data_IF_956537707194
#
_entry.id   IF_956537707194
#
_cell.length_a   1.000
_cell.length_b   1.000
_cell.length_c   1.000
_cell.angle_alpha   90.00
_cell.angle_beta   90.00
_cell.angle_gamma   90.00
#
_symmetry.space_group_name_H-M   'P 1'
#
loop_
_entity.id
_entity.type
_entity.pdbx_description
1 polymer ?
#
# COMPACT_ATOMS: atom_id res chain seq x y z
N UNK A 1 17.03 -7.85 4.16
CA UNK A 1 16.39 -6.68 5.32
C UNK A 1 14.98 -5.68 4.14
N UNK A 2 13.74 -6.10 5.00
CA UNK A 2 12.62 -4.99 4.38
C UNK A 2 11.27 -5.90 4.88
N UNK A 3 10.39 -5.24 4.60
CA UNK A 3 9.00 -5.74 4.62
C UNK A 3 8.38 -6.66 4.07
N UNK A 4 8.04 -7.85 4.90
CA UNK A 4 7.77 -9.44 4.39
C UNK A 4 6.21 -9.30 3.78
N UNK A 5 5.74 -10.26 3.00
CA UNK A 5 4.10 -10.60 2.97
C UNK A 5 3.72 -11.13 4.47
N UNK A 6 2.56 -10.16 5.18
CA UNK A 6 1.75 -10.51 6.45
C UNK A 6 2.57 -9.66 7.12
N UNK A 7 3.48 -8.79 7.28
CA UNK A 7 4.23 -7.61 7.91
C UNK A 7 3.13 -6.58 8.50
N UNK A 8 2.87 -6.02 9.51
CA UNK A 8 1.84 -4.85 10.03
C UNK A 8 2.31 -3.16 9.82
N UNK A 9 1.81 -2.92 9.38
CA UNK A 9 2.45 -1.43 8.96
C UNK A 9 1.66 -0.21 9.73
N UNK A 10 1.91 0.67 10.30
CA UNK A 10 0.69 1.51 10.53
C UNK A 10 0.86 2.54 9.50
N UNK A 11 -0.24 3.78 9.32
CA UNK A 11 -0.43 5.13 8.46
C UNK A 11 0.61 5.39 9.59
N UNK A 12 1.84 6.30 8.35
CA UNK A 12 2.43 7.51 9.14
C UNK A 12 3.68 7.13 8.95
N UNK A 13 4.02 5.52 8.98
CA UNK A 13 5.27 4.62 9.06
C UNK A 13 6.26 5.36 7.72
N UNK A 14 7.09 5.84 7.78
CA UNK A 14 8.51 5.29 6.37
C UNK A 14 9.01 4.23 6.21
N UNK A 15 8.36 3.53 5.48
CA UNK A 15 8.51 2.15 4.92
C UNK A 15 9.40 1.80 3.14
N UNK A 16 10.40 1.25 3.79
CA UNK A 16 11.53 1.16 2.45
C UNK A 16 10.80 -0.30 2.26
N UNK A 17 11.10 -0.22 1.01
CA UNK A 17 10.92 -2.10 -0.39
C UNK A 17 12.15 -1.74 -1.12
N UNK A 18 12.85 -3.24 -0.52
CA UNK A 18 14.34 -3.09 -1.47
C UNK A 18 14.30 -4.49 -2.14
N UNK A 19 13.91 -4.46 -3.94
CA UNK A 19 13.95 -5.47 -4.72
C UNK A 19 15.43 -5.44 -5.16
N UNK A 20 16.24 -6.59 -5.53
CA UNK A 20 17.43 -7.12 -5.59
C UNK A 20 16.95 -8.14 -6.90
N UNK A 21 18.32 -7.61 -7.72
CA UNK A 21 17.96 -8.85 -8.94
C UNK A 21 19.34 -9.03 -9.01
N UNK A 22 19.93 -10.58 -9.13
CA UNK A 22 21.13 -11.37 -8.68
C UNK A 22 21.39 -12.47 -9.79
N UNK A 23 22.86 -12.06 -10.12
CA UNK A 23 23.22 -12.74 -11.56
C UNK A 23 23.31 -12.11 -12.99
N UNK A 24 22.51 -11.18 -13.16
CA UNK A 24 22.40 -10.30 -14.33
C UNK A 24 23.61 -10.35 -15.42
N UNK A 25 23.84 -10.65 -16.55
CA UNK A 25 25.14 -10.27 -17.37
C UNK A 25 24.14 -9.40 -18.86
N UNK A 26 23.80 -8.53 -19.28
CA UNK A 26 24.22 -7.62 -18.51
C UNK A 26 23.08 -7.01 -16.97
N UNK A 27 23.39 -6.52 -15.93
CA UNK A 27 22.90 -6.20 -15.06
C UNK A 27 21.24 -5.90 -15.19
N UNK A 28 19.93 -6.33 -14.32
CA UNK A 28 18.69 -6.35 -14.81
C UNK A 28 17.88 -4.82 -14.69
N UNK A 29 16.94 -4.37 -15.70
CA UNK A 29 17.05 -2.83 -14.98
C UNK A 29 15.40 -3.04 -14.51
N UNK A 30 15.12 -2.51 -13.35
CA UNK A 30 13.95 -2.78 -11.82
C UNK A 30 13.29 -1.61 -12.33
N UNK A 31 12.23 -2.10 -12.03
CA UNK A 31 10.97 -1.09 -11.82
C UNK A 31 10.21 -1.31 -10.77
N UNK A 32 9.47 -0.64 -9.72
CA UNK A 32 8.42 -0.55 -8.66
C UNK A 32 6.93 -0.10 -9.11
N UNK A 33 6.32 -0.72 -9.27
CA UNK A 33 4.44 -0.60 -9.58
C UNK A 33 4.04 -0.52 -8.26
N UNK A 34 2.94 -0.10 -7.92
CA UNK A 34 1.98 0.05 -6.93
C UNK A 34 0.20 -0.21 -7.82
N UNK A 35 -0.09 -1.26 -7.43
CA UNK A 35 -1.91 -1.67 -7.71
C UNK A 35 -1.38 -1.52 -9.84
N UNK A 36 -0.08 -1.52 -10.33
CA UNK A 36 0.12 -1.73 -11.93
C UNK A 36 0.63 0.22 -12.59
N UNK A 37 0.34 0.77 -11.52
CA UNK A 37 1.17 2.22 -11.66
C UNK A 37 2.86 2.35 -11.68
N UNK A 38 3.49 2.84 -12.04
CA UNK A 38 4.67 2.61 -12.14
C UNK A 38 5.35 3.68 -11.34
N UNK A 39 5.70 3.27 -10.19
CA UNK A 39 6.70 4.55 -8.77
C UNK A 39 7.82 4.79 -8.65
N UNK A 40 8.67 3.67 -9.18
CA UNK A 40 10.04 4.54 -9.44
C UNK A 40 10.73 3.57 -10.33
N UNK A 41 11.56 3.79 -10.95
CA UNK A 41 12.39 3.48 -11.85
C UNK A 41 13.86 3.73 -11.49
N UNK A 42 14.06 4.25 -10.38
CA UNK A 42 15.47 4.55 -9.98
C UNK A 42 16.49 3.17 -9.02
N UNK A 43 17.49 2.84 -9.94
CA UNK A 43 18.17 1.23 -9.61
C UNK A 43 19.86 1.97 -10.06
N UNK A 44 20.37 1.13 -8.93
CA UNK A 44 22.13 0.94 -8.96
C UNK A 44 22.24 -0.35 -9.40
N UNK A 45 23.35 -0.43 -9.80
CA UNK A 45 24.21 -1.90 -10.60
C UNK A 45 25.28 -2.18 -9.66
N UNK A 46 25.77 -3.17 -9.66
CA UNK A 46 26.99 -3.25 -9.36
C UNK A 46 27.50 -4.80 -9.46
N UNK A 47 28.64 -4.90 -10.54
CA UNK A 47 28.91 -5.75 -10.53
C UNK A 47 28.03 -7.09 -11.91
N UNK A 48 27.38 -7.88 -11.31
CA UNK A 48 25.87 -8.63 -12.22
C UNK A 48 24.46 -8.60 -10.65
N UNK A 49 24.51 -7.95 -9.93
CA UNK A 49 23.45 -7.21 -9.25
C UNK A 49 23.04 -5.76 -9.76
N UNK A 50 21.65 -5.92 -9.62
CA UNK A 50 20.78 -4.55 -9.24
C UNK A 50 20.23 -4.52 -8.31
N UNK A 51 19.77 -3.40 -7.93
CA UNK A 51 18.87 -3.04 -6.94
C UNK A 51 18.14 -1.98 -6.67
N UNK A 52 17.06 -1.92 -6.70
CA UNK A 52 15.82 -0.57 -6.68
C UNK A 52 15.51 -0.60 -4.68
N UNK A 53 15.51 0.57 -4.68
CA UNK A 53 15.12 1.08 -3.03
C UNK A 53 13.74 2.05 -3.31
N UNK A 54 12.90 1.54 -2.84
CA UNK A 54 11.48 2.82 -3.07
C UNK A 54 11.54 2.39 -1.41
N UNK A 55 11.41 4.06 -0.90
CA UNK A 55 11.10 4.81 0.17
C UNK A 55 9.57 5.98 0.24
N UNK A 56 8.85 5.03 0.97
CA UNK A 56 7.67 6.24 0.84
C UNK A 56 6.69 6.41 2.34
N UNK A 57 6.24 7.24 2.55
CA UNK A 57 5.17 7.52 3.81
C UNK A 57 3.91 6.34 3.45
N UNK A 58 3.45 5.46 4.31
CA UNK A 58 2.39 5.21 4.44
C UNK A 58 1.21 5.60 4.35
N UNK A 59 0.20 5.55 3.70
CA UNK A 59 -1.21 6.17 3.97
C UNK A 59 -2.13 5.34 3.80
N UNK A 60 -3.41 5.54 3.98
CA UNK A 60 -4.56 4.78 4.07
C UNK A 60 -4.70 3.86 2.75
N UNK A 61 -4.83 5.04 1.83
CA UNK A 61 -4.95 4.12 0.24
C UNK A 61 -3.74 3.05 -0.06
N UNK A 62 -2.97 3.19 0.79
CA UNK A 62 -2.06 1.80 0.98
C UNK A 62 -2.49 1.02 1.71
N UNK A 63 -3.32 0.24 1.89
CA UNK A 63 -3.93 -0.70 2.68
C UNK A 63 -4.40 -1.70 1.51
N UNK A 64 -3.98 -2.72 1.13
CA UNK A 64 -4.40 -4.10 0.60
C UNK A 64 -3.93 -3.56 -1.04
N UNK A 65 -2.99 -2.28 -0.85
CA UNK A 65 -2.16 -2.24 -2.30
C UNK A 65 -0.78 -3.35 -2.30
N UNK A 66 -1.00 -3.47 -4.00
CA UNK A 66 0.38 -4.50 -4.22
C UNK A 66 1.30 -3.78 -5.23
N UNK A 67 2.08 -3.92 -3.98
CA UNK A 67 4.07 -3.05 -4.76
C UNK A 67 4.57 -4.48 -5.56
N UNK A 68 4.57 -4.04 -6.41
CA UNK A 68 5.40 -5.08 -7.31
C UNK A 68 6.61 -4.76 -7.95
N UNK A 69 7.96 -5.54 -7.95
CA UNK A 69 8.89 -5.37 -8.91
C UNK A 69 9.56 -6.17 -9.59
N UNK A 70 9.59 -5.40 -10.89
CA UNK A 70 9.33 -6.02 -12.37
C UNK A 70 11.25 -6.26 -12.41
N UNK A 71 12.00 -7.36 -12.73
CA UNK A 71 12.90 -7.01 -13.71
C UNK A 71 13.59 -7.54 -15.13
N UNK A 72 13.68 -6.43 -15.85
CA UNK A 72 14.01 -7.16 -17.24
C UNK A 72 15.27 -7.21 -17.68
N UNK A 73 15.77 -8.18 -18.40
CA UNK A 73 17.39 -8.46 -19.19
C UNK A 73 16.85 -8.27 -20.38
N UNK A 74 18.21 -7.60 -21.49
CA UNK A 74 17.80 -8.37 -22.83
C UNK A 74 18.26 -9.47 -23.20
N UNK A 75 18.54 -10.75 -22.53
CA UNK A 75 18.70 -11.94 -22.48
C UNK A 75 16.95 -12.86 -22.02
N UNK A 76 16.18 -12.44 -20.77
CA UNK A 76 15.21 -12.61 -20.92
C UNK A 76 13.81 -12.06 -21.50
N UNK A 77 13.09 -12.73 -22.09
CA UNK A 77 11.67 -12.51 -22.91
C UNK A 77 10.38 -12.20 -22.11
N UNK A 78 10.46 -12.46 -21.08
CA UNK A 78 9.46 -11.81 -20.14
C UNK A 78 10.24 -11.42 -18.65
N UNK A 79 10.01 -10.34 -18.38
CA UNK A 79 10.30 -9.74 -16.78
C UNK A 79 10.16 -10.42 -16.13
N UNK A 80 10.81 -11.06 -15.37
CA UNK A 80 10.76 -11.36 -13.71
C UNK A 80 10.26 -10.54 -12.58
N UNK A 81 9.21 -11.23 -11.98
CA UNK A 81 8.54 -10.01 -10.86
C UNK A 81 8.17 -10.65 -10.05
N UNK A 82 8.54 -10.38 -8.72
CA UNK A 82 8.30 -10.41 -7.14
C UNK A 82 6.88 -9.43 -6.56
N UNK A 83 6.03 -9.65 -6.00
CA UNK A 83 5.20 -8.84 -5.32
C UNK A 83 4.69 -8.91 -3.86
N UNK A 84 4.46 -7.80 -3.12
CA UNK A 84 4.10 -7.81 -1.77
C UNK A 84 2.67 -7.16 -1.96
N UNK A 85 1.57 -7.57 -0.67
CA UNK A 85 0.62 -6.86 -0.66
C UNK A 85 0.39 -6.29 0.67
N UNK A 86 0.40 -4.75 0.91
CA UNK A 86 0.48 -4.10 2.15
C UNK A 86 -0.43 -4.75 2.94
N UNK A 87 -0.62 -4.76 4.26
CA UNK A 87 -1.53 -4.91 5.42
C UNK A 87 -1.59 -3.10 6.41
N UNK A 88 -2.12 -2.36 6.20
CA UNK A 88 -1.96 -1.05 6.61
C UNK A 88 -3.25 -0.95 7.75
N UNK A 89 -2.72 -0.18 9.29
CA UNK A 89 -3.68 -0.40 10.15
C UNK A 89 -3.58 1.02 9.94
N UNK A 90 -4.93 1.46 9.87
CA UNK A 90 -5.42 2.80 10.28
C UNK A 90 -7.26 3.02 10.79
N UNK A 91 -7.41 4.33 11.42
CA UNK A 91 -8.43 4.10 12.21
C UNK A 91 -9.23 4.74 11.03
N UNK A 92 -10.86 4.73 11.50
CA UNK A 92 -11.85 5.39 10.47
C UNK A 92 -11.35 6.81 10.01
N UNK A 93 -11.18 6.77 8.63
CA UNK A 93 -10.80 8.10 7.53
C UNK A 93 -11.82 9.29 8.16
N UNK A 94 -13.01 8.79 8.66
CA UNK A 94 -14.11 10.66 8.84
C UNK A 94 -15.15 9.25 9.73
N UNK A 95 -16.20 10.18 10.60
CA UNK A 95 -16.98 9.98 11.09
C UNK A 95 -18.61 10.74 10.73
N UNK A 96 -19.54 10.52 10.25
CA UNK A 96 -20.90 10.80 9.87
C UNK A 96 -21.86 10.73 10.47
N UNK A 97 -22.44 11.86 11.19
CA UNK A 97 -24.13 11.56 12.11
C UNK A 97 -24.94 12.46 11.25
N UNK A 98 -26.07 11.60 10.74
CA UNK A 98 -26.86 12.15 10.00
C UNK A 98 -28.55 11.83 10.41
N UNK A 99 -29.30 12.86 10.25
CA UNK A 99 -30.65 12.40 10.99
C UNK A 99 -30.99 13.85 11.18
N UNK A 100 -32.68 14.12 11.32
CA UNK A 100 -33.31 15.37 10.93
C UNK A 100 -32.66 16.49 12.13
N UNK A 101 -32.47 17.83 11.78
CA UNK A 101 -32.17 19.17 12.50
C UNK A 101 -32.71 19.27 13.68
N UNK A 102 -34.09 19.02 13.32
CA UNK A 102 -35.47 19.77 14.49
C UNK A 102 -36.15 18.51 14.42
N UNK A 103 -36.88 18.44 15.67
CA UNK A 103 -38.02 17.37 15.48
C UNK A 103 -39.09 18.07 16.86
N UNK A 104 -40.25 17.56 16.62
CA UNK A 104 -41.22 18.20 17.08
C UNK A 104 -41.44 16.85 18.37
N UNK A 105 -41.52 17.48 19.76
CA UNK A 105 -42.06 16.63 21.54
C UNK A 105 -43.24 15.43 20.43
N UNK A 106 -42.46 14.43 21.32
CA UNK A 106 -43.42 13.34 21.03
C UNK A 106 -43.18 12.60 19.78
N UNK A 107 -42.13 12.68 19.33
CA UNK A 107 -41.80 12.36 17.28
C UNK A 107 -40.90 11.36 17.94
N UNK A 108 -40.34 10.35 17.35
CA UNK A 108 -39.30 9.23 17.24
C UNK A 108 -38.92 9.54 16.10
N UNK A 109 -37.30 9.45 16.46
CA UNK A 109 -35.96 9.86 15.55
C UNK A 109 -35.08 8.70 15.02
N UNK A 110 -34.86 8.54 13.64
CA UNK A 110 -33.73 7.64 13.47
C UNK A 110 -32.44 8.76 13.29
N UNK A 111 -31.50 8.43 14.23
CA UNK A 111 -30.18 9.14 13.74
C UNK A 111 -29.15 8.12 13.20
N UNK A 112 -28.59 8.00 11.91
CA UNK A 112 -27.62 7.00 11.66
C UNK A 112 -25.95 7.84 11.58
N UNK A 113 -25.09 6.98 12.13
CA UNK A 113 -23.97 6.90 12.40
C UNK A 113 -23.11 6.21 11.37
N UNK A 114 -22.33 6.81 10.27
CA UNK A 114 -21.43 6.01 9.10
C UNK A 114 -19.98 6.54 9.51
N UNK A 115 -18.97 5.40 9.21
CA UNK A 115 -17.57 5.86 9.45
C UNK A 115 -17.42 5.71 7.52
N UNK A 116 -15.50 6.19 7.62
CA UNK A 116 -14.84 5.84 6.69
C UNK A 116 -14.60 4.84 6.25
N UNK A 117 -13.94 4.40 5.64
CA UNK A 117 -12.56 3.36 5.40
C UNK A 117 -11.56 2.73 6.83
N UNK A 118 -11.52 1.71 7.25
CA UNK A 118 -10.34 1.25 8.63
C UNK A 118 -9.87 0.44 8.07
N UNK A 119 -8.76 0.07 8.91
CA UNK A 119 -8.11 -1.44 8.89
C UNK A 119 -7.91 -1.61 10.74
N UNK A 120 -8.63 -2.25 11.39
CA UNK A 120 -9.35 -3.23 11.02
C UNK A 120 -10.89 -2.37 10.67
N UNK A 121 -11.69 -3.46 10.51
CA UNK A 121 -13.34 -2.75 10.54
C UNK A 121 -13.46 -2.48 12.01
N UNK A 122 -14.57 -1.29 12.02
CA UNK A 122 -14.49 -0.81 14.01
C UNK A 122 -15.90 -0.89 14.02
N UNK A 123 -16.23 -1.32 14.99
CA UNK A 123 -17.59 -1.92 15.89
C UNK A 123 -18.03 0.09 16.30
N UNK A 124 -19.41 -0.08 15.91
CA UNK A 124 -19.94 1.81 16.12
C UNK A 124 -20.94 1.56 17.24
N UNK A 125 -21.03 2.69 18.37
CA UNK A 125 -22.00 2.37 19.37
C UNK A 125 -22.67 3.66 19.12
N UNK A 126 -23.84 3.13 19.70
CA UNK A 126 -24.69 4.69 20.42
C UNK A 126 -24.84 5.09 21.77
#
# INVERSE_FOLDING_TARGET
>A
EGYHDGDIVQVGDKLTLACISRGGNPPARLIWFRNDDQVDITYSTGGREATNTHTFTVGPKDNKAIYKCEASNVVTLQPLSASVRLNVLFAPTKVVISGPKEVRVGESVTLSCKTGSSNPPVEVSW
#
